data_IF_703002456350
#
_entry.id   IF_703002456350
#
_cell.length_a   1.000
_cell.length_b   1.000
_cell.length_c   1.000
_cell.angle_alpha   90.00
_cell.angle_beta   90.00
_cell.angle_gamma   90.00
#
_symmetry.space_group_name_H-M   'P 1'
#
loop_
_entity.id
_entity.type
_entity.pdbx_description
1 polymer ?
#
# COMPACT_ATOMS: atom_id res chain seq x y z
N UNK A 1 8.18 -6.17 -14.07
CA UNK A 1 8.41 -4.95 -13.66
C UNK A 1 9.21 -4.17 -12.47
N UNK A 2 10.22 -3.81 -12.61
CA UNK A 2 10.54 -2.97 -11.31
C UNK A 2 10.61 -1.31 -11.80
N UNK A 3 10.02 -0.59 -10.83
CA UNK A 3 10.19 1.11 -11.22
C UNK A 3 11.18 1.54 -10.23
N UNK A 4 12.10 2.28 -10.22
CA UNK A 4 12.55 3.26 -9.20
C UNK A 4 12.50 4.72 -9.10
N UNK A 5 12.07 5.69 -8.51
CA UNK A 5 11.27 6.96 -8.63
C UNK A 5 11.45 7.41 -7.70
N UNK A 6 11.55 9.00 -7.57
CA UNK A 6 11.33 10.02 -6.53
C UNK A 6 9.86 10.20 -6.30
N UNK A 7 9.02 9.94 -5.43
CA UNK A 7 7.77 10.15 -4.61
C UNK A 7 7.92 11.44 -4.17
N UNK A 8 7.37 12.07 -5.00
CA UNK A 8 7.12 14.14 -4.17
C UNK A 8 5.53 13.89 -3.37
N UNK A 9 4.53 13.15 -4.07
CA UNK A 9 3.01 12.67 -3.45
C UNK A 9 2.73 11.55 -3.79
N UNK A 10 2.05 11.17 -2.57
CA UNK A 10 1.34 9.68 -2.34
C UNK A 10 -0.24 9.70 -2.05
N UNK A 11 -1.01 9.08 -2.83
CA UNK A 11 -2.64 9.10 -2.10
C UNK A 11 -3.45 7.81 -2.20
N UNK A 12 -4.29 7.38 -1.21
CA UNK A 12 -4.76 6.37 -1.42
C UNK A 12 -6.13 6.75 -1.99
N UNK A 13 -6.63 5.65 -3.09
CA UNK A 13 -7.47 5.50 -3.97
C UNK A 13 -8.55 4.87 -3.68
N UNK A 14 -9.63 4.89 -3.43
CA UNK A 14 -11.08 4.28 -3.09
C UNK A 14 -11.74 3.73 -3.81
N UNK A 15 -11.27 3.02 -4.82
CA UNK A 15 -11.81 2.61 -6.24
C UNK A 15 -13.56 1.87 -6.12
N UNK A 16 -14.40 2.58 -5.07
CA UNK A 16 -15.79 2.02 -4.99
C UNK A 16 -16.45 1.82 -6.19
N UNK A 17 -16.02 2.49 -7.66
CA UNK A 17 -16.86 3.00 -9.01
C UNK A 17 -16.49 1.49 -9.49
N UNK A 18 -15.29 0.59 -9.18
CA UNK A 18 -14.37 -0.50 -10.20
C UNK A 18 -14.26 0.35 -10.92
N UNK A 19 -13.77 1.46 -11.26
CA UNK A 19 -12.82 1.98 -12.65
C UNK A 19 -11.81 1.08 -12.90
N UNK A 20 -11.36 1.23 -14.18
CA UNK A 20 -10.24 0.81 -14.49
C UNK A 20 -9.17 1.69 -14.15
N UNK A 21 -8.02 0.89 -14.15
CA UNK A 21 -6.73 1.75 -13.73
C UNK A 21 -6.53 3.42 -14.79
N UNK A 22 -7.38 3.11 -16.21
CA UNK A 22 -6.78 4.10 -17.28
C UNK A 22 -7.80 5.26 -16.67
N UNK A 23 -8.87 4.72 -16.29
CA UNK A 23 -10.25 6.27 -15.29
C UNK A 23 -9.50 6.79 -14.72
N UNK A 24 -9.15 6.07 -13.23
CA UNK A 24 -8.47 6.37 -12.10
C UNK A 24 -6.95 6.96 -12.50
N UNK A 25 -6.27 6.49 -13.09
CA UNK A 25 -5.31 7.43 -14.04
C UNK A 25 -5.25 8.75 -14.45
N UNK A 26 -6.74 8.63 -15.41
CA UNK A 26 -7.08 10.09 -16.29
C UNK A 26 -7.66 10.87 -15.00
N UNK A 27 -8.51 10.56 -14.10
CA UNK A 27 -9.30 11.14 -12.88
C UNK A 27 -8.19 12.24 -11.62
N UNK A 28 -6.88 11.25 -11.72
CA UNK A 28 -5.88 11.45 -10.40
C UNK A 28 -4.90 12.41 -10.98
N UNK A 29 -4.51 12.42 -12.43
CA UNK A 29 -3.22 12.74 -13.06
C UNK A 29 -2.03 12.13 -12.83
N UNK A 30 -2.36 10.56 -11.58
CA UNK A 30 -0.86 10.21 -11.19
C UNK A 30 -0.34 9.85 -12.32
N UNK A 31 1.10 9.72 -12.11
CA UNK A 31 2.65 8.49 -13.00
C UNK A 31 1.87 7.34 -12.60
N UNK A 32 2.15 6.98 -11.32
CA UNK A 32 2.29 5.61 -10.88
C UNK A 32 1.07 5.25 -10.07
N UNK A 33 0.35 3.98 -10.35
CA UNK A 33 -0.55 3.61 -9.73
C UNK A 33 -0.49 1.91 -9.13
N UNK A 34 -0.62 1.65 -8.19
CA UNK A 34 -0.74 0.29 -7.65
C UNK A 34 -1.64 -0.38 -7.54
N UNK A 35 -2.43 -1.64 -6.60
CA UNK A 35 -3.26 -1.92 -6.34
C UNK A 35 -2.49 -2.03 -4.28
N UNK A 36 -3.67 -1.64 -3.84
CA UNK A 36 -2.76 -1.36 -2.16
C UNK A 36 -2.58 -2.34 -1.27
N UNK A 37 -3.75 -3.02 -1.75
CA UNK A 37 -3.66 -4.25 -0.38
C UNK A 37 -5.08 -5.84 -1.79
N UNK A 38 -5.07 -6.38 -0.64
CA UNK A 38 -6.13 -7.92 -0.76
C UNK A 38 -7.56 -7.29 -0.77
N UNK A 39 -8.23 -7.84 -1.44
CA UNK A 39 -9.86 -7.86 -1.42
C UNK A 39 -10.51 -8.88 -1.81
N UNK A 40 -11.65 -8.90 -0.74
CA UNK A 40 -12.79 -10.45 -1.05
C UNK A 40 -13.12 -10.37 -2.10
N UNK A 41 -14.01 -11.25 -2.77
CA UNK A 41 -15.00 -11.70 -3.74
C UNK A 41 -16.05 -10.12 -3.86
N UNK A 42 -16.56 -9.55 -2.88
CA UNK A 42 -17.39 -8.59 -2.61
C UNK A 42 -16.74 -6.75 -3.10
N UNK A 43 -14.98 -7.08 -3.28
CA UNK A 43 -14.48 -6.00 -3.85
C UNK A 43 -13.62 -5.02 -2.62
N UNK A 44 -14.66 -5.52 -1.11
CA UNK A 44 -13.65 -5.08 -0.22
C UNK A 44 -12.11 -5.11 0.41
N UNK A 45 -11.71 -4.12 0.59
CA UNK A 45 -10.03 -3.94 1.23
C UNK A 45 -9.92 -5.12 2.41
N UNK A 46 -9.29 -6.43 2.32
CA UNK A 46 -8.76 -6.97 3.33
C UNK A 46 -7.69 -6.30 4.09
N UNK A 47 -7.64 -6.54 5.97
CA UNK A 47 -6.57 -5.61 6.05
C UNK A 47 -6.92 -4.36 6.57
N UNK A 48 -5.97 -3.62 7.53
CA UNK A 48 -6.49 -2.43 8.12
C UNK A 48 -6.49 -1.33 6.93
N UNK A 49 -7.58 -0.32 6.50
CA UNK A 49 -6.94 0.32 6.06
C UNK A 49 -8.32 1.97 6.18
N UNK A 50 -7.43 2.83 6.22
CA UNK A 50 -7.71 4.33 6.26
C UNK A 50 -7.44 5.42 5.38
N UNK A 51 -8.79 5.79 5.03
CA UNK A 51 -8.26 7.20 3.73
C UNK A 51 -8.85 7.81 4.43
N UNK A 52 -7.55 9.05 4.22
CA UNK A 52 -8.09 10.66 4.69
C UNK A 52 -8.74 10.65 6.23
N UNK A 53 -7.77 9.54 7.44
CA UNK A 53 -9.11 9.39 8.29
C UNK A 53 -10.29 8.36 9.05
N UNK A 54 -10.68 8.21 7.54
CA UNK A 54 -11.96 7.30 7.62
C UNK A 54 -11.41 6.14 7.69
N UNK A 55 -11.82 5.16 8.63
CA UNK A 55 -11.44 3.47 8.01
C UNK A 55 -12.48 3.11 7.46
N UNK A 56 -11.93 2.22 6.59
CA UNK A 56 -12.04 1.45 5.16
C UNK A 56 -12.89 0.31 5.53
N UNK A 57 -11.67 -0.19 6.39
CA UNK A 57 -11.52 -1.79 6.96
C UNK A 57 -11.05 -1.74 7.75
N UNK A 58 -11.23 -2.82 9.03
CA UNK A 58 -10.77 -2.79 10.45
C UNK A 58 -10.28 -4.53 10.49
N UNK A 59 -9.66 -5.11 9.12
CA UNK A 59 -9.15 -6.87 9.11
C UNK A 59 -7.90 -6.85 10.14
N UNK A 60 -7.34 -8.00 10.96
CA UNK A 60 -6.02 -7.79 11.16
C UNK A 60 -4.79 -7.67 10.30
N UNK A 61 -3.74 -6.86 10.90
CA UNK A 61 -2.80 -6.57 10.46
C UNK A 61 -2.70 -5.18 10.30
N UNK A 62 -3.12 -4.46 11.17
CA UNK A 62 -2.24 -2.86 11.32
C UNK A 62 -1.02 -2.49 11.92
N UNK A 63 -0.25 -3.29 11.88
CA UNK A 63 0.94 -3.28 13.05
C UNK A 63 2.07 -2.61 12.23
N UNK A 64 2.15 -2.85 10.69
CA UNK A 64 2.67 -2.43 9.77
C UNK A 64 2.26 -1.89 8.30
N UNK A 65 2.87 -1.19 7.80
CA UNK A 65 2.26 -0.85 6.44
C UNK A 65 2.58 0.69 5.56
N UNK A 66 2.27 1.49 4.90
CA UNK A 66 2.36 2.06 4.18
C UNK A 66 1.19 3.86 4.91
N UNK A 67 1.74 4.30 5.40
CA UNK A 67 1.38 6.10 6.27
C UNK A 67 1.27 7.23 5.22
N UNK A 68 0.49 7.81 4.94
CA UNK A 68 0.89 8.58 3.95
C UNK A 68 -0.22 10.00 4.91
N UNK A 69 0.97 11.01 5.52
CA UNK A 69 -0.10 11.72 6.61
C UNK A 69 -0.28 13.42 5.53
N UNK A 70 -0.60 13.97 6.18
CA UNK A 70 -0.78 15.33 6.18
C UNK A 70 0.39 16.00 4.43
N UNK A 71 1.38 15.55 4.99
CA UNK A 71 2.44 15.92 3.43
C UNK A 71 2.80 15.44 2.20
N UNK A 72 1.69 14.43 2.20
CA UNK A 72 1.59 13.44 1.29
C UNK A 72 2.37 12.81 0.79
N UNK A 73 3.43 12.18 1.82
CA UNK A 73 4.95 11.75 1.83
C UNK A 73 4.62 10.28 2.31
N UNK A 74 4.70 9.41 1.57
CA UNK A 74 4.43 7.64 1.91
C UNK A 74 5.64 7.45 2.62
N UNK A 75 5.23 6.44 3.92
CA UNK A 75 5.94 6.64 4.62
C UNK A 75 5.91 4.78 5.15
N UNK A 76 6.93 4.25 5.50
CA UNK A 76 6.41 2.26 5.70
C UNK A 76 6.74 2.72 7.34
N UNK A 77 5.54 2.31 8.34
CA UNK A 77 5.36 2.43 9.59
C UNK A 77 4.10 2.39 9.87
N UNK A 78 3.25 2.14 11.42
CA UNK A 78 2.04 1.92 11.72
C UNK A 78 1.16 3.30 11.12
N UNK A 79 0.22 2.79 11.38
CA UNK A 79 -0.67 4.13 11.04
C UNK A 79 -0.72 5.12 12.14
N UNK A 80 -0.24 6.61 11.80
CA UNK A 80 0.19 7.32 11.90
C UNK A 80 -0.86 8.94 11.90
N UNK A 81 -2.23 8.06 11.39
CA UNK A 81 -3.70 8.75 11.16
C UNK A 81 -3.01 9.61 10.11
N UNK A 82 -4.26 10.07 8.86
CA UNK A 82 -4.30 10.37 7.51
C UNK A 82 -4.78 9.17 6.66
N UNK A 83 -4.25 8.62 6.02
CA UNK A 83 -4.20 7.26 5.12
C UNK A 83 -3.13 6.23 5.58
N UNK A 84 -3.61 5.41 5.61
CA UNK A 84 -3.16 4.04 5.84
C UNK A 84 -3.57 2.73 5.15
N UNK A 85 -2.57 1.89 4.36
CA UNK A 85 -2.69 0.39 4.37
C UNK A 85 -1.84 0.15 4.73
N UNK A 86 -2.31 -1.18 5.35
CA UNK A 86 -1.99 -2.29 5.84
C UNK A 86 -0.64 -3.27 5.06
N UNK A 87 0.37 -3.97 5.70
CA UNK A 87 0.85 -4.41 4.57
C UNK A 87 1.63 -5.68 5.67
N UNK A 88 2.45 -6.47 4.86
CA UNK A 88 3.38 -7.21 5.28
C UNK A 88 4.89 -7.06 5.09
N UNK A 89 5.47 -6.53 6.15
CA UNK A 89 6.79 -6.20 5.99
C UNK A 89 8.03 -6.77 5.80
N UNK A 90 8.71 -7.34 4.64
CA UNK A 90 9.28 -8.12 4.06
C UNK A 90 11.18 -8.00 4.28
N UNK A 91 11.06 -6.51 4.18
CA UNK A 91 12.53 -5.89 4.71
C UNK A 91 12.30 -4.48 5.86
N UNK A 92 13.35 -4.61 6.67
CA UNK A 92 13.96 -3.60 7.32
C UNK A 92 15.16 -3.27 7.68
N UNK A 93 15.64 -1.99 6.52
CA UNK A 93 17.32 -1.78 7.05
C UNK A 93 17.76 -2.50 5.87
N UNK A 94 17.40 -2.98 4.61
CA UNK A 94 17.87 -4.02 3.70
C UNK A 94 18.14 -5.18 4.87
N UNK A 95 17.70 -5.39 5.86
CA UNK A 95 17.97 -7.07 6.93
C UNK A 95 16.52 -7.86 6.21
N UNK A 96 16.30 -8.94 5.61
CA UNK A 96 15.21 -9.81 5.62
C UNK A 96 14.18 -10.09 7.30
N UNK A 97 13.22 -9.97 6.99
CA UNK A 97 12.23 -9.70 8.52
C UNK A 97 12.13 -11.65 8.46
N UNK A 98 12.33 -12.39 9.66
CA UNK A 98 12.13 -13.67 9.94
C UNK A 98 10.14 -13.18 9.95
N UNK A 99 9.64 -13.69 8.91
CA UNK A 99 7.99 -13.84 9.94
C UNK A 99 7.31 -15.31 9.31
N UNK A 100 6.40 -15.58 10.16
CA UNK A 100 5.55 -16.89 10.09
C UNK A 100 4.53 -16.53 9.31
N UNK A 101 4.42 -16.71 7.80
CA UNK A 101 3.44 -16.73 6.96
C UNK A 101 2.44 -17.22 6.92
N UNK A 102 1.39 -17.42 6.66
CA UNK A 102 0.11 -17.84 6.69
C UNK A 102 0.19 -18.39 5.68
N UNK A 103 -0.38 -20.09 5.12
CA UNK A 103 0.08 -21.12 4.38
C UNK A 103 -0.86 -19.94 2.71
N UNK A 104 -1.72 -18.98 2.92
CA UNK A 104 -1.97 -18.25 2.40
C UNK A 104 -1.21 -17.03 1.46
N UNK A 105 -0.35 -16.57 2.48
CA UNK A 105 0.57 -15.51 2.16
C UNK A 105 1.87 -16.32 1.56
N UNK A 106 2.23 -17.54 2.17
CA UNK A 106 3.22 -17.88 1.40
C UNK A 106 2.90 -18.67 -0.18
N UNK A 107 1.99 -19.01 -0.16
CA UNK A 107 1.54 -19.66 -1.75
C UNK A 107 2.09 -19.05 -3.20
N UNK A 108 2.37 -19.47 -3.99
CA UNK A 108 3.19 -18.40 -5.23
C UNK A 108 1.73 -18.04 -6.03
N UNK A 109 1.75 -16.54 -5.75
CA UNK A 109 0.50 -15.62 -6.25
C UNK A 109 1.34 -14.63 -6.72
N UNK A 110 0.57 -13.58 -7.85
CA UNK A 110 0.93 -12.10 -8.07
C UNK A 110 1.03 -11.50 -7.17
N UNK A 111 2.09 -10.49 -6.97
CA UNK A 111 2.25 -9.83 -5.73
C UNK A 111 2.34 -8.81 -5.90
N UNK A 112 1.63 -7.19 -5.21
CA UNK A 112 2.74 -6.19 -5.29
C UNK A 112 3.55 -5.51 -4.52
N UNK A 113 4.57 -5.12 -4.25
CA UNK A 113 5.60 -4.58 -3.16
C UNK A 113 5.44 -3.47 -3.70
N UNK A 114 5.60 -2.74 -2.57
CA UNK A 114 6.70 -1.22 -2.24
C UNK A 114 7.89 -1.34 -1.49
N UNK A 115 8.64 -0.35 -1.83
CA UNK A 115 9.86 -0.20 -1.10
C UNK A 115 10.41 1.09 -0.85
N UNK A 116 11.23 1.36 0.26
CA UNK A 116 11.92 2.60 -0.14
C UNK A 116 13.46 2.41 0.25
N UNK A 117 14.52 3.01 -0.92
CA UNK A 117 15.62 3.17 -0.39
C UNK A 117 16.03 4.58 0.59
N UNK A 118 17.61 4.07 0.96
CA UNK A 118 18.13 5.39 1.81
C UNK A 118 17.65 6.26 1.44
N UNK A 119 17.89 7.06 0.17
CA UNK A 119 18.05 8.21 -0.59
C UNK A 119 16.53 8.55 -0.80
N UNK A 120 15.41 7.97 -0.52
CA UNK A 120 14.01 8.54 0.09
C UNK A 120 13.44 7.87 -2.13
N UNK A 121 13.96 7.49 -2.38
CA UNK A 121 13.22 7.02 -3.55
C UNK A 121 12.70 6.19 -3.19
N UNK A 122 11.41 5.52 -4.25
CA UNK A 122 10.56 4.41 -4.16
C UNK A 122 10.65 3.30 -5.06
N UNK A 123 10.77 2.22 -4.63
CA UNK A 123 10.44 0.99 -5.50
C UNK A 123 9.44 0.70 -5.67
N UNK A 124 8.65 0.13 -6.85
CA UNK A 124 7.87 -0.47 -6.97
C UNK A 124 7.52 -2.04 -7.88
#
# INVERSE_FOLDING_TARGET
MVEIFRCARAEVYHNSGKKTLTQVKKETGCTHIINGYLFNSSFRPLGWTVIEGKIISRDAYRDWGVSIGADRRPVMDTDRGGSFLSGVPLLKNGQKLKRELTADVARSAARTAVGWMPDGRVVL
#
